data_IF_251363086185
#
_entry.id   IF_251363086185
#
_cell.length_a   1.000
_cell.length_b   1.000
_cell.length_c   1.000
_cell.angle_alpha   90.00
_cell.angle_beta   90.00
_cell.angle_gamma   90.00
#
_symmetry.space_group_name_H-M   'P 1'
#
loop_
_entity.id
_entity.type
_entity.pdbx_description
1 polymer ?
#
# COMPACT_ATOMS: atom_id res chain seq x y z
N UNK A 1 21.71 0.96 13.42
CA UNK A 1 20.59 1.64 14.24
C UNK A 1 19.46 0.91 14.50
N UNK A 2 19.36 -0.66 15.43
CA UNK A 2 17.93 -1.02 14.74
C UNK A 2 16.57 -0.52 15.95
N UNK A 3 15.42 -0.46 14.87
CA UNK A 3 14.35 0.11 15.64
C UNK A 3 13.60 -0.59 15.82
N UNK A 4 12.90 -0.98 17.04
CA UNK A 4 11.87 -2.18 17.36
C UNK A 4 10.71 -1.58 16.83
N UNK A 5 10.05 -2.69 15.84
CA UNK A 5 8.55 -2.26 15.41
C UNK A 5 7.63 -1.42 16.58
N UNK A 6 6.87 -0.49 16.11
CA UNK A 6 5.74 -0.42 17.06
C UNK A 6 4.01 -0.47 16.56
N UNK A 7 3.72 -1.11 17.41
CA UNK A 7 2.37 -1.97 17.05
C UNK A 7 1.66 -1.85 18.14
N UNK A 8 0.42 -1.95 17.66
CA UNK A 8 -0.76 -1.76 19.58
C UNK A 8 -0.69 -3.32 19.29
N UNK A 9 -0.50 -3.88 20.85
CA UNK A 9 -0.46 -4.78 20.75
C UNK A 9 -1.86 -5.30 21.55
N UNK A 10 -2.72 -5.04 22.26
CA UNK A 10 -4.19 -4.99 22.69
C UNK A 10 -4.58 -6.16 22.52
N UNK A 11 -4.86 -6.55 20.55
CA UNK A 11 -5.48 -7.80 21.12
C UNK A 11 -4.41 -9.10 20.58
N UNK A 12 -3.11 -8.98 19.88
CA UNK A 12 -2.18 -9.98 19.51
C UNK A 12 -0.74 -9.20 20.00
N UNK A 13 0.14 -9.95 21.05
CA UNK A 13 1.31 -9.53 20.67
C UNK A 13 2.31 -10.59 19.48
N UNK A 14 3.02 -9.34 18.82
CA UNK A 14 3.66 -10.34 17.78
C UNK A 14 5.14 -10.57 17.83
N UNK A 15 5.77 -11.56 17.45
CA UNK A 15 6.84 -11.77 17.65
C UNK A 15 7.56 -10.81 16.26
N UNK A 16 9.21 -11.19 16.23
CA UNK A 16 9.60 -10.58 15.46
C UNK A 16 9.41 -11.27 13.96
N UNK A 17 9.61 -12.71 13.81
CA UNK A 17 9.28 -13.47 12.76
C UNK A 17 8.03 -13.33 12.57
N UNK A 18 6.58 -12.95 12.72
CA UNK A 18 5.72 -12.87 12.55
C UNK A 18 5.63 -11.47 11.72
N UNK A 19 6.33 -10.43 12.05
CA UNK A 19 6.24 -8.95 11.17
C UNK A 19 7.32 -9.11 10.50
N UNK A 20 8.02 -9.94 10.43
CA UNK A 20 8.56 -10.30 9.06
C UNK A 20 7.98 -10.58 8.17
N UNK A 21 7.24 -12.07 8.62
CA UNK A 21 5.94 -12.20 7.47
C UNK A 21 5.20 -11.35 6.97
N UNK A 22 4.98 -10.51 7.58
CA UNK A 22 3.96 -8.63 7.59
C UNK A 22 4.50 -8.34 6.00
N UNK A 23 5.88 -7.91 6.45
CA UNK A 23 6.59 -7.39 5.50
C UNK A 23 6.82 -8.06 4.20
N UNK A 24 6.68 -9.49 4.44
CA UNK A 24 7.56 -10.25 2.82
C UNK A 24 6.18 -10.09 2.25
N UNK A 25 4.65 -10.54 2.95
CA UNK A 25 3.75 -10.61 2.57
C UNK A 25 3.50 -9.25 1.64
N UNK A 26 3.55 -8.10 2.43
CA UNK A 26 3.21 -6.64 1.70
C UNK A 26 4.29 -6.65 0.52
N UNK A 27 5.44 -7.18 0.84
CA UNK A 27 6.37 -6.78 -0.30
C UNK A 27 5.85 -7.86 -1.69
N UNK A 28 5.52 -8.93 -1.20
CA UNK A 28 5.47 -10.09 -3.03
C UNK A 28 3.88 -9.51 -3.36
N UNK A 29 2.85 -9.30 -2.42
CA UNK A 29 1.72 -8.30 -3.05
C UNK A 29 2.06 -7.27 -4.08
N UNK A 30 2.58 -6.45 -3.50
CA UNK A 30 3.18 -5.57 -4.29
C UNK A 30 4.09 -5.56 -5.65
N UNK A 31 5.07 -6.65 -5.31
CA UNK A 31 5.51 -6.83 -6.68
C UNK A 31 5.17 -7.83 -7.84
N UNK A 32 3.96 -8.65 -7.01
CA UNK A 32 3.14 -9.24 -7.92
C UNK A 32 1.64 -8.72 -8.54
N UNK A 33 1.38 -8.05 -7.79
CA UNK A 33 0.47 -6.56 -8.87
C UNK A 33 1.26 -6.07 -9.68
N UNK A 34 2.11 -5.17 -9.53
CA UNK A 34 3.01 -4.90 -10.78
C UNK A 34 3.15 -5.19 -11.67
N UNK A 35 3.30 -6.75 -11.71
CA UNK A 35 3.78 -7.57 -12.92
C UNK A 35 2.37 -8.27 -13.33
N UNK A 36 1.29 -8.19 -12.77
CA UNK A 36 0.10 -8.56 -13.11
C UNK A 36 -0.20 -7.00 -14.15
N UNK A 37 -0.01 -5.84 -13.43
CA UNK A 37 -0.26 -4.75 -14.10
C UNK A 37 0.62 -4.53 -15.39
N UNK A 38 1.98 -4.97 -15.64
CA UNK A 38 2.86 -5.17 -16.71
C UNK A 38 2.73 -6.23 -17.78
N UNK A 39 1.80 -7.43 -16.89
CA UNK A 39 1.09 -8.25 -18.15
C UNK A 39 0.22 -7.69 -19.55
N UNK A 40 -0.62 -7.29 -18.39
CA UNK A 40 -1.78 -6.69 -18.97
C UNK A 40 -1.70 -5.49 -19.73
N UNK A 41 -1.06 -4.43 -19.41
CA UNK A 41 -0.20 -3.30 -20.11
C UNK A 41 0.34 -4.19 -21.56
N UNK A 42 1.30 -5.41 -21.54
CA UNK A 42 1.95 -5.81 -22.81
C UNK A 42 0.39 -6.54 -23.71
N UNK A 43 -0.92 -6.63 -23.05
CA UNK A 43 -1.86 -7.46 -23.78
C UNK A 43 -2.90 -6.38 -24.57
N UNK A 44 -2.56 -5.08 -23.57
CA UNK A 44 -3.42 -3.86 -24.29
C UNK A 44 -2.09 -3.17 -25.27
N UNK A 45 -1.15 -3.20 -25.21
CA UNK A 45 -0.50 -3.02 -26.41
C UNK A 45 -0.38 -3.88 -27.64
N UNK A 46 -0.99 -4.98 -27.46
CA UNK A 46 -1.01 -6.26 -28.71
C UNK A 46 0.72 -6.64 -28.64
N UNK A 47 1.05 -6.71 -27.78
CA UNK A 47 2.31 -7.09 -27.73
C UNK A 47 2.28 -8.81 -26.74
N UNK A 48 0.86 -9.57 -26.25
CA UNK A 48 0.49 -10.45 -26.15
C UNK A 48 -1.04 -10.35 -26.91
N UNK A 49 -1.16 -11.57 -27.19
CA UNK A 49 -2.57 -12.70 -27.62
C UNK A 49 -3.56 -12.49 -26.32
N UNK A 50 -5.27 -12.68 -26.50
CA UNK A 50 -5.73 -13.22 -25.66
C UNK A 50 -5.81 -14.03 -25.15
N UNK A 51 -4.94 -15.54 -25.26
CA UNK A 51 -4.65 -16.39 -24.51
C UNK A 51 -3.27 -16.58 -23.90
N UNK A 52 -2.29 -16.26 -24.91
CA UNK A 52 -1.25 -15.70 -24.15
C UNK A 52 -1.00 -15.16 -23.12
N UNK A 53 -1.88 -14.09 -22.60
CA UNK A 53 -1.98 -13.04 -21.33
C UNK A 53 -2.40 -14.08 -20.68
N UNK A 54 -3.51 -15.07 -20.46
CA UNK A 54 -4.00 -15.77 -19.57
C UNK A 54 -3.34 -17.07 -19.20
N UNK A 55 -2.61 -17.54 -19.79
CA UNK A 55 -0.88 -18.09 -19.53
C UNK A 55 -0.29 -17.65 -19.03
N UNK A 56 0.28 -16.26 -19.12
CA UNK A 56 0.87 -15.31 -18.05
C UNK A 56 0.01 -14.98 -16.98
N UNK A 57 -1.02 -14.73 -16.91
CA UNK A 57 -1.76 -14.29 -15.26
C UNK A 57 -1.87 -15.62 -14.87
N UNK A 58 -2.23 -16.93 -15.47
CA UNK A 58 -2.08 -18.16 -14.71
C UNK A 58 -0.40 -18.34 -13.43
N UNK A 59 0.43 -17.95 -14.32
CA UNK A 59 1.80 -18.15 -13.80
C UNK A 59 1.90 -16.78 -12.88
N UNK A 60 1.06 -15.75 -12.48
CA UNK A 60 1.39 -14.68 -11.90
C UNK A 60 0.68 -15.03 -10.57
N UNK A 61 0.80 -15.65 -9.85
CA UNK A 61 0.58 -15.84 -8.09
C UNK A 61 1.07 -15.36 -7.14
N UNK A 62 0.19 -14.26 -7.00
CA UNK A 62 0.30 -13.22 -5.52
C UNK A 62 0.56 -14.23 -4.77
N UNK A 63 1.54 -13.81 -3.83
CA UNK A 63 1.92 -14.71 -3.18
C UNK A 63 1.12 -14.94 -1.69
N UNK A 64 1.51 -15.77 -0.78
CA UNK A 64 0.54 -16.09 0.73
C UNK A 64 0.08 -14.83 0.99
N UNK A 65 -0.37 -14.10 2.14
CA UNK A 65 -0.82 -13.29 2.68
C UNK A 65 -1.35 -13.32 4.48
N UNK A 66 -1.11 -14.85 4.69
CA UNK A 66 -1.49 -14.69 6.03
C UNK A 66 -0.92 -14.14 7.01
N UNK A 67 0.24 -13.54 7.30
CA UNK A 67 0.89 -12.68 8.20
C UNK A 67 0.44 -10.99 7.86
N UNK A 68 -0.18 -11.13 6.57
CA UNK A 68 -0.70 -9.41 6.46
C UNK A 68 -2.21 -9.14 6.92
N UNK A 69 -2.84 -10.61 6.87
CA UNK A 69 -4.37 -10.83 6.51
C UNK A 69 -4.28 -10.82 8.44
N UNK A 70 -3.37 -11.41 9.51
CA UNK A 70 -3.92 -11.65 10.58
C UNK A 70 -3.19 -10.12 11.15
N UNK A 71 -2.39 -9.87 10.67
CA UNK A 71 -2.38 -8.32 11.14
C UNK A 71 -3.10 -7.26 11.03
N UNK A 72 -3.89 -6.81 9.76
CA UNK A 72 -4.95 -6.43 9.63
C UNK A 72 -6.04 -6.92 10.59
N UNK A 73 -6.43 -7.92 10.34
CA UNK A 73 -8.08 -8.46 11.34
C UNK A 73 -7.20 -8.01 12.72
N UNK A 74 -6.49 -7.69 13.62
CA UNK A 74 -6.27 -7.85 14.88
C UNK A 74 -6.05 -6.34 15.02
N UNK A 75 -6.06 -5.41 13.86
CA UNK A 75 -5.85 -4.12 13.85
C UNK A 75 -4.82 -3.37 14.79
N UNK A 76 -3.61 -4.09 14.06
CA UNK A 76 -2.53 -4.00 14.87
C UNK A 76 -1.43 -2.65 14.83
N UNK A 77 -1.76 -2.05 13.69
CA UNK A 77 -1.16 -0.71 13.13
C UNK A 77 -1.06 0.20 14.50
N UNK A 78 -0.15 1.21 15.09
CA UNK A 78 -0.53 2.28 16.15
C UNK A 78 -1.82 3.28 15.03
N UNK A 79 -1.64 3.39 13.51
CA UNK A 79 -2.16 3.83 13.44
C UNK A 79 -3.32 3.51 12.63
N UNK A 80 -4.41 4.32 13.08
CA UNK A 80 -5.90 4.10 12.40
C UNK A 80 -6.06 3.93 11.05
N UNK A 81 -5.36 5.05 10.11
CA UNK A 81 -5.40 4.77 8.46
C UNK A 81 -4.90 3.90 8.11
N UNK A 82 -3.68 3.28 8.46
CA UNK A 82 -2.97 2.34 7.83
C UNK A 82 -3.74 0.85 8.45
N UNK A 83 -4.63 0.49 9.71
CA UNK A 83 -5.94 -0.64 9.87
C UNK A 83 -6.96 -0.51 8.77
N UNK A 84 -7.51 1.43 8.71
CA UNK A 84 -8.30 0.73 7.36
C UNK A 84 -7.83 0.43 6.18
N UNK A 85 -6.32 0.79 5.77
CA UNK A 85 -5.85 0.25 4.44
C UNK A 85 -5.89 -1.02 4.56
N UNK A 86 -5.04 -1.61 5.37
CA UNK A 86 -4.72 -3.11 5.32
C UNK A 86 -6.03 -4.11 5.60
N UNK A 87 -6.95 -3.42 5.83
CA UNK A 87 -8.73 -3.61 6.20
C UNK A 87 -9.53 -3.91 4.68
N UNK A 88 -9.26 -2.86 3.99
CA UNK A 88 -9.84 -2.93 2.13
C UNK A 88 -9.03 -3.35 1.67
N UNK A 89 -7.79 -3.84 1.78
CA UNK A 89 -6.66 -4.19 1.08
C UNK A 89 -6.95 -6.40 1.27
N UNK A 90 -6.47 -6.43 2.31
CA UNK A 90 -6.38 -7.65 2.73
C UNK A 90 -7.50 -7.91 3.76
N UNK A 91 -8.68 -7.33 4.24
CA UNK A 91 -9.89 -7.91 5.30
C UNK A 91 -10.53 -8.02 4.27
N UNK A 92 -12.04 -7.01 4.61
CA UNK A 92 -13.40 -7.35 4.19
C UNK A 92 -13.67 -5.24 3.95
N UNK A 93 -14.15 -4.87 3.13
CA UNK A 93 -14.37 -3.37 2.21
C UNK A 93 -15.71 -2.89 3.57
N UNK A 94 -16.19 -3.36 3.71
CA UNK A 94 -17.08 -2.88 4.69
C UNK A 94 -17.46 -3.91 6.17
N UNK A 95 -17.51 -2.81 7.29
CA UNK A 95 -18.29 -3.62 8.43
C UNK A 95 -17.96 -4.92 8.93
N UNK A 96 -17.57 -5.72 8.49
CA UNK A 96 -16.58 -7.41 8.95
C UNK A 96 -17.12 -8.25 7.58
N UNK A 97 -18.10 -8.54 7.00
CA UNK A 97 -18.83 -9.62 6.68
C UNK A 97 -19.08 -9.64 4.92
N UNK A 98 -19.38 -8.57 4.17
CA UNK A 98 -19.46 -8.99 2.83
C UNK A 98 -19.52 -8.93 1.95
N UNK A 99 -17.95 -7.79 1.96
CA UNK A 99 -17.40 -7.95 0.50
C UNK A 99 -15.85 -8.25 0.52
N UNK A 100 -15.21 -9.23 0.21
CA UNK A 100 -13.49 -9.15 0.06
C UNK A 100 -13.24 -8.31 -0.07
N UNK A 101 -11.66 -7.64 0.45
CA UNK A 101 -10.57 -6.71 0.14
C UNK A 101 -9.82 -6.91 -1.14
N UNK A 102 -9.91 -6.09 -1.79
CA UNK A 102 -9.28 -5.57 -2.99
C UNK A 102 -8.44 -6.81 -3.60
N UNK A 103 -7.44 -7.30 -2.30
CA UNK A 103 -6.85 -8.51 -2.79
C UNK A 103 -6.84 -9.81 -3.01
N UNK A 104 -8.38 -10.43 -2.38
CA UNK A 104 -8.95 -11.47 -2.78
C UNK A 104 -9.82 -11.53 -3.66
N UNK A 105 -10.41 -10.10 -4.23
CA UNK A 105 -11.15 -9.60 -5.46
C UNK A 105 -10.40 -10.06 -6.73
N UNK A 106 -9.25 -9.71 -6.43
CA UNK A 106 -8.25 -9.72 -7.65
C UNK A 106 -7.77 -11.38 -7.93
N UNK A 107 -7.52 -11.86 -6.76
CA UNK A 107 -7.66 -13.19 -7.56
C UNK A 107 -8.72 -14.26 -7.77
N UNK A 108 -9.80 -13.92 -7.61
CA UNK A 108 -11.46 -14.29 -7.63
C UNK A 108 -11.39 -13.87 -8.96
N UNK A 109 -10.97 -12.70 -9.81
CA UNK A 109 -11.25 -12.32 -10.90
C UNK A 109 -9.96 -12.99 -11.91
N UNK A 110 -8.69 -12.96 -11.59
CA UNK A 110 -8.37 -13.68 -12.09
C UNK A 110 -8.33 -15.06 -12.66
N UNK A 111 -8.41 -15.66 -11.33
CA UNK A 111 -9.10 -17.44 -11.46
C UNK A 111 -10.25 -17.14 -12.38
N UNK A 112 -11.26 -16.85 -12.36
CA UNK A 112 -12.26 -16.55 -13.30
C UNK A 112 -11.97 -16.41 -14.69
N UNK A 113 -11.14 -15.58 -15.24
CA UNK A 113 -10.97 -15.40 -16.42
C UNK A 113 -9.96 -16.70 -16.92
N UNK A 114 -9.06 -17.04 -16.29
CA UNK A 114 -7.97 -18.20 -16.42
C UNK A 114 -8.73 -19.48 -16.76
N UNK A 115 -9.69 -19.91 -15.69
CA UNK A 115 -10.73 -21.01 -16.12
C UNK A 115 -11.81 -21.19 -16.61
N UNK A 116 -12.21 -19.99 -17.08
CA UNK A 116 -13.26 -20.21 -18.45
C UNK A 116 -12.33 -20.40 -19.69
N UNK A 117 -11.17 -19.67 -19.96
CA UNK A 117 -10.14 -19.85 -20.74
C UNK A 117 -11.01 -19.59 -22.27
N UNK A 118 -11.79 -18.44 -22.27
CA UNK A 118 -12.58 -17.77 -23.93
C UNK A 118 -11.58 -16.35 -24.03
N UNK A 119 -10.32 -16.71 -24.19
CA UNK A 119 -9.78 -15.19 -24.59
C UNK A 119 -10.11 -13.89 -23.43
N UNK A 120 -9.29 -13.07 -23.05
CA UNK A 120 -9.26 -11.99 -21.65
C UNK A 120 -9.83 -10.87 -22.45
N UNK A 121 -11.29 -10.32 -22.57
CA UNK A 121 -11.66 -9.20 -22.68
C UNK A 121 -10.93 -7.63 -22.33
N UNK A 122 -11.13 -6.39 -22.99
CA UNK A 122 -10.31 -5.41 -22.62
C UNK A 122 -11.52 -4.61 -20.97
N UNK A 123 -12.32 -5.14 -20.74
CA UNK A 123 -13.41 -4.52 -19.99
C UNK A 123 -12.50 -5.51 -18.75
N UNK A 124 -12.61 -7.21 -18.95
CA UNK A 124 -12.26 -7.31 -17.90
C UNK A 124 -10.66 -6.93 -17.30
N UNK A 125 -9.97 -7.30 -18.41
CA UNK A 125 -8.40 -6.60 -18.25
C UNK A 125 -8.32 -5.12 -17.46
N UNK A 126 -9.49 -4.32 -17.92
CA UNK A 126 -9.37 -3.38 -17.11
C UNK A 126 -10.36 -3.09 -15.58
N UNK A 127 -10.69 -4.21 -15.20
CA UNK A 127 -11.23 -4.33 -14.09
C UNK A 127 -9.98 -5.14 -13.13
N UNK A 128 -9.08 -6.16 -13.68
CA UNK A 128 -8.00 -6.73 -13.06
C UNK A 128 -7.21 -5.69 -12.59
N UNK A 129 -6.95 -4.90 -14.18
CA UNK A 129 -5.47 -3.74 -13.72
C UNK A 129 -6.37 -2.70 -12.35
N UNK A 130 -7.42 -2.53 -12.00
CA UNK A 130 -7.80 -1.79 -11.74
C UNK A 130 -7.78 -1.91 -10.01
N UNK A 131 -8.08 -3.33 -9.69
CA UNK A 131 -7.67 -3.99 -8.68
C UNK A 131 -6.16 -4.29 -8.35
N UNK A 132 -5.18 -5.06 -9.41
CA UNK A 132 -4.13 -4.67 -9.46
C UNK A 132 -3.54 -3.40 -8.44
N UNK A 133 -3.52 -2.53 -9.13
CA UNK A 133 -3.62 -0.89 -9.23
C UNK A 133 -3.70 -0.62 -7.64
N UNK A 134 -4.94 -0.98 -7.19
CA UNK A 134 -5.56 -0.86 -5.63
C UNK A 134 -4.36 -1.73 -4.47
N UNK A 135 -3.75 -2.88 -5.28
CA UNK A 135 -3.39 -3.79 -4.33
C UNK A 135 -1.57 -3.64 -3.95
N UNK A 136 -1.18 -2.80 -5.36
CA UNK A 136 0.10 -2.14 -5.26
C UNK A 136 0.41 -0.72 -4.61
N UNK A 137 -0.89 -0.29 -5.02
CA UNK A 137 -0.75 1.22 -4.16
C UNK A 137 -0.68 1.23 -2.67
N UNK A 138 -1.89 0.31 -2.14
CA UNK A 138 -2.06 0.32 -0.94
C UNK A 138 -0.99 -0.77 0.02
N UNK A 139 -0.32 -1.41 -0.57
CA UNK A 139 1.22 -2.14 0.07
C UNK A 139 2.12 -1.18 -0.30
N UNK A 140 2.19 -0.78 -1.08
CA UNK A 140 3.56 0.14 -1.05
C UNK A 140 3.26 1.63 0.34
N UNK A 141 1.92 1.68 0.08
CA UNK A 141 1.57 2.81 1.23
C UNK A 141 1.98 2.14 2.97
N UNK A 142 1.32 0.89 2.94
CA UNK A 142 1.38 0.63 4.44
C UNK A 142 2.94 0.42 4.56
N UNK A 143 4.01 -0.08 3.53
CA UNK A 143 5.29 -0.70 3.61
C UNK A 143 6.27 0.63 3.71
N UNK A 144 5.66 1.80 3.25
CA UNK A 144 6.31 2.95 3.41
C UNK A 144 6.22 3.61 4.79
N UNK A 145 5.42 3.40 5.51
CA UNK A 145 4.08 4.32 6.52
C UNK A 145 4.82 3.36 7.54
N UNK A 146 4.37 2.05 7.71
CA UNK A 146 4.36 1.29 9.05
C UNK A 146 5.70 0.61 9.38
N UNK A 147 6.72 0.61 8.36
CA UNK A 147 7.97 0.48 8.20
C UNK A 147 9.19 1.86 8.21
N UNK A 148 8.51 2.88 8.66
CA UNK A 148 8.97 3.68 8.88
C UNK A 148 10.24 4.00 7.09
N UNK A 149 10.21 3.69 6.14
CA UNK A 149 10.89 3.94 4.93
C UNK A 149 11.62 5.06 4.52
N UNK A 150 10.93 6.32 4.98
CA UNK A 150 11.45 7.76 4.31
C UNK A 150 12.58 7.73 6.21
N UNK A 151 11.86 7.81 7.24
CA UNK A 151 13.43 7.94 8.16
C UNK A 151 14.43 7.15 7.79
N UNK A 152 14.36 5.78 7.49
CA UNK A 152 15.67 4.96 7.36
C UNK A 152 16.07 5.74 6.36
N UNK A 153 15.50 5.91 4.67
CA UNK A 153 16.67 6.36 4.11
C UNK A 153 16.47 7.93 4.24
N UNK A 154 16.65 8.69 4.78
CA UNK A 154 16.69 10.36 5.66
C UNK A 154 18.04 9.82 6.23
N UNK A 155 17.53 8.91 7.60
CA UNK A 155 18.94 8.65 8.16
C UNK A 155 20.09 7.99 7.46
N UNK A 156 20.15 6.92 6.81
CA UNK A 156 21.22 6.55 5.97
C UNK A 156 21.86 7.39 4.58
N UNK A 157 21.29 8.59 4.65
CA UNK A 157 21.73 10.04 4.05
C UNK A 157 22.67 10.82 5.01
N UNK A 158 21.73 11.11 5.94
CA UNK A 158 22.70 11.53 7.22
C UNK A 158 23.40 11.46 7.59
N UNK A 159 24.15 9.91 7.56
CA UNK A 159 25.24 8.97 8.35
C UNK A 159 25.91 8.81 7.04
N UNK A 160 25.63 9.73 5.92
CA UNK A 160 26.62 9.76 5.06
C UNK A 160 26.76 7.95 4.21
N UNK A 161 26.12 7.08 3.61
CA UNK A 161 25.57 6.42 3.25
C UNK A 161 26.37 5.26 4.20
N UNK A 162 25.65 5.17 5.25
CA UNK A 162 26.87 4.05 6.19
C UNK A 162 25.05 3.20 6.65
N UNK A 163 25.12 2.42 6.05
CA UNK A 163 24.27 0.99 6.90
C UNK A 163 24.19 1.09 8.18
N UNK A 164 25.45 1.21 9.17
CA UNK A 164 25.31 0.48 10.15
C UNK A 164 24.35 1.36 11.24
N UNK A 165 25.12 3.16 11.13
CA UNK A 165 24.63 4.27 11.53
C UNK A 165 23.43 4.45 11.09
N UNK A 166 22.18 4.12 9.91
CA UNK A 166 20.97 4.56 9.65
C UNK A 166 20.16 3.76 10.60
N UNK A 167 18.92 4.35 10.92
CA UNK A 167 17.99 4.09 12.02
C UNK A 167 17.03 2.97 10.73
N UNK A 168 16.72 1.75 11.01
CA UNK A 168 16.32 0.75 10.31
C UNK A 168 14.65 0.08 11.21
N UNK A 169 13.84 -0.32 10.42
CA UNK A 169 13.14 -1.12 11.21
C UNK A 169 13.32 -2.84 10.81
N UNK A 170 13.20 -3.48 12.82
CA UNK A 170 14.49 -4.79 13.19
C UNK A 170 13.57 -5.84 11.48
N UNK A 171 12.12 -5.52 11.48
CA UNK A 171 11.70 -6.49 10.56
C UNK A 171 11.68 -6.58 9.78
N UNK A 172 11.93 -4.96 9.36
CA UNK A 172 12.18 -4.97 7.41
C UNK A 172 13.92 -5.29 7.29
N UNK A 173 14.74 -4.55 8.33
CA UNK A 173 15.78 -5.33 7.80
C UNK A 173 16.01 -7.04 7.82
N UNK A 174 15.16 -7.67 8.98
CA UNK A 174 15.46 -9.08 8.79
C UNK A 174 15.19 -9.82 7.71
N UNK A 175 13.58 -9.65 7.05
CA UNK A 175 13.06 -9.75 5.97
C UNK A 175 14.25 -9.27 4.72
N UNK A 176 15.28 -8.41 4.46
CA UNK A 176 15.46 -7.91 3.82
C UNK A 176 16.78 -8.85 3.37
N UNK A 177 17.43 -9.66 5.04
CA UNK A 177 18.25 -10.13 5.16
C UNK A 177 18.28 -11.49 4.56
N UNK A 178 16.63 -12.13 5.15
CA UNK A 178 16.09 -13.76 4.42
C UNK A 178 16.37 -13.66 3.09
N UNK A 179 15.76 -12.79 2.66
CA UNK A 179 15.53 -12.55 1.50
C UNK A 179 16.62 -12.29 0.02
N UNK A 180 18.03 -12.05 1.27
CA UNK A 180 18.72 -12.03 0.03
C UNK A 180 18.94 -10.32 -0.25
N UNK A 181 18.02 -9.39 0.07
CA UNK A 181 17.76 -8.06 -0.58
C UNK A 181 18.60 -6.99 -0.28
N UNK A 182 19.24 -5.94 -0.57
CA UNK A 182 19.88 -4.97 -0.12
C UNK A 182 18.67 -3.95 0.50
N UNK A 183 19.02 -3.85 1.95
CA UNK A 183 18.23 -2.89 2.63
C UNK A 183 17.38 -1.66 2.01
N UNK A 184 18.72 -0.58 1.38
CA UNK A 184 18.58 0.51 1.24
C UNK A 184 18.09 0.54 -0.66
N UNK A 185 18.00 -0.40 -1.30
CA UNK A 185 17.85 -0.79 -2.71
C UNK A 185 16.07 -1.02 -2.64
N UNK A 186 16.09 -2.01 -1.78
CA UNK A 186 14.07 -2.60 -0.89
C UNK A 186 13.80 -0.89 -0.89
N UNK A 187 13.95 -0.42 -0.37
CA UNK A 187 13.12 0.56 0.80
C UNK A 187 12.97 1.93 -0.55
N UNK A 188 13.85 2.18 -1.41
CA UNK A 188 14.18 3.27 -2.08
C UNK A 188 12.82 2.65 -3.78
N UNK A 189 12.91 1.33 -3.75
CA UNK A 189 11.83 1.03 -4.74
C UNK A 189 10.75 0.68 -4.45
N UNK A 190 10.38 0.61 -3.06
CA UNK A 190 9.16 0.93 -1.92
C UNK A 190 8.39 2.00 -2.72
N UNK A 191 9.53 2.90 -2.08
CA UNK A 191 9.30 4.09 -2.21
C UNK A 191 9.13 5.28 -3.21
N UNK A 192 9.52 4.61 -4.37
CA UNK A 192 9.52 4.76 -5.89
C UNK A 192 7.84 3.93 -6.59
N UNK A 193 7.64 3.07 -5.57
CA UNK A 193 6.50 2.46 -6.03
C UNK A 193 4.96 3.15 -5.77
N UNK A 194 5.61 3.41 -4.36
CA UNK A 194 4.61 4.70 -3.78
C UNK A 194 4.33 6.10 -3.87
N UNK A 195 5.41 6.39 -4.46
CA UNK A 195 5.09 7.77 -5.95
C UNK A 195 4.51 7.42 -6.91
N UNK A 196 4.84 6.21 -7.75
CA UNK A 196 4.12 6.26 -9.11
C UNK A 196 2.44 5.92 -8.90
N UNK A 197 2.40 4.68 -7.79
CA UNK A 197 1.01 4.76 -7.80
C UNK A 197 -0.03 5.04 -6.30
N UNK A 198 0.33 6.45 -5.70
CA UNK A 198 0.02 7.03 -5.28
C UNK A 198 -1.38 7.56 -5.66
N UNK A 199 -2.36 7.93 -4.64
CA UNK A 199 -4.02 8.47 -5.34
C UNK A 199 -3.80 10.16 -5.94
N UNK A 200 -4.00 10.41 -6.76
CA UNK A 200 -4.18 11.38 -7.63
C UNK A 200 -5.03 12.43 -6.41
N UNK A 201 -4.45 13.56 -6.02
CA UNK A 201 -5.37 14.57 -5.13
C UNK A 201 -5.38 15.79 -5.97
N UNK A 202 -6.73 15.92 -6.55
CA UNK A 202 -6.64 17.19 -7.37
C UNK A 202 -6.81 18.17 -7.06
N UNK A 203 -6.58 18.75 -5.49
CA UNK A 203 -5.95 19.91 -5.25
C UNK A 203 -5.14 20.45 -5.63
N UNK A 204 -4.22 19.50 -5.80
CA UNK A 204 -2.78 19.74 -6.32
C UNK A 204 -2.19 19.94 -7.69
N UNK A 205 -3.20 19.75 -8.50
CA UNK A 205 -3.40 19.92 -10.21
C UNK A 205 -2.75 21.24 -10.22
N UNK A 206 -3.64 21.80 -9.05
CA UNK A 206 -4.23 23.49 -9.40
C UNK A 206 -2.40 24.60 -8.43
N UNK A 207 -2.24 23.46 -7.53
CA UNK A 207 -1.45 23.70 -6.17
C UNK A 207 -0.09 22.96 -5.91
N UNK A 208 0.11 22.39 -7.10
CA UNK A 208 1.85 21.48 -6.91
C UNK A 208 2.58 21.57 -6.17
N UNK A 209 2.78 22.80 -5.61
CA UNK A 209 4.09 23.41 -4.84
C UNK A 209 3.67 23.06 -2.95
N UNK A 210 2.63 22.88 -2.83
CA UNK A 210 1.67 22.24 -1.51
C UNK A 210 1.85 21.15 -1.12
N UNK A 211 2.22 19.95 -2.41
CA UNK A 211 1.26 18.79 -2.20
C UNK A 211 2.67 17.85 -1.02
N UNK A 212 3.83 18.50 -1.49
CA UNK A 212 4.73 17.83 -0.55
C UNK A 212 5.22 17.96 0.75
N UNK A 213 4.71 19.02 1.09
CA UNK A 213 4.78 19.77 2.45
C UNK A 213 3.39 18.96 3.38
N UNK A 214 2.72 19.46 2.30
CA UNK A 214 1.09 18.80 2.85
C UNK A 214 1.24 16.84 3.30
N UNK A 215 1.76 16.35 2.53
CA UNK A 215 1.97 14.72 2.36
C UNK A 215 2.61 14.37 3.77
N UNK A 216 4.06 15.29 3.35
CA UNK A 216 5.01 15.03 4.81
C UNK A 216 3.83 15.15 5.96
N UNK A 217 3.46 16.20 6.40
CA UNK A 217 3.04 17.01 7.64
C UNK A 217 1.89 15.84 8.25
N UNK A 218 0.93 15.39 6.98
CA UNK A 218 -0.20 14.48 6.98
C UNK A 218 0.07 12.59 7.38
N UNK A 219 1.19 12.34 6.38
CA UNK A 219 2.13 11.19 6.35
C UNK A 219 0.91 10.08 6.78
N UNK A 220 0.90 9.24 7.51
CA UNK A 220 -0.03 7.70 6.95
C UNK A 220 -1.30 8.26 7.52
N UNK A 221 -2.17 9.66 7.65
CA UNK A 221 -3.59 9.80 7.61
C UNK A 221 -3.79 10.54 6.37
N UNK A 222 -2.83 9.96 5.03
CA UNK A 222 -3.17 10.62 3.86
C UNK A 222 -4.48 9.86 3.74
N UNK A 223 -3.98 8.65 3.67
CA UNK A 223 -5.36 7.72 3.60
C UNK A 223 -6.59 7.66 3.80
N UNK A 224 -6.93 8.74 4.62
CA UNK A 224 -7.87 9.01 5.32
C UNK A 224 -8.92 10.67 4.45
N UNK A 225 -7.91 10.68 3.49
CA UNK A 225 -8.01 12.37 2.67
C UNK A 225 -9.23 11.80 1.44
N UNK A 226 -10.61 12.22 1.64
CA UNK A 226 -11.24 11.71 0.43
C UNK A 226 -10.31 13.24 -0.90
N UNK A 227 -10.07 12.24 -1.86
CA UNK A 227 -9.56 13.20 -2.70
C UNK A 227 -10.71 14.58 -3.35
N UNK A 228 -11.97 13.96 -3.56
CA UNK A 228 -12.89 14.87 -4.00
C UNK A 228 -13.11 16.04 -3.08
N UNK A 229 -13.18 15.56 -1.91
CA UNK A 229 -14.02 16.70 -0.69
C UNK A 229 -12.72 17.82 -0.16
N UNK A 230 -11.31 17.88 -0.66
CA UNK A 230 -10.26 17.94 -0.51
C UNK A 230 -10.11 19.20 -1.11
N UNK A 231 -10.14 20.24 -0.09
CA UNK A 231 -10.10 21.92 -0.79
C UNK A 231 -8.83 22.49 -0.43
N UNK A 232 -8.66 23.79 -1.21
CA UNK A 232 -7.18 24.23 -0.61
C UNK A 232 -7.42 25.04 0.98
N UNK A 233 -8.46 25.11 1.03
CA UNK A 233 -8.58 26.27 2.77
C UNK A 233 -8.24 24.74 3.50
N UNK A 234 -8.53 23.34 3.39
CA UNK A 234 -8.21 22.37 4.54
C UNK A 234 -6.68 22.08 4.21
N UNK A 235 -6.33 21.91 3.41
CA UNK A 235 -4.67 22.00 2.78
C UNK A 235 -4.03 22.78 3.54
N UNK A 236 -4.28 24.83 3.72
CA UNK A 236 -3.55 25.61 4.47
C UNK A 236 -3.90 25.43 5.75
N UNK A 237 -5.07 24.74 6.30
CA UNK A 237 -5.49 24.77 7.67
C UNK A 237 -4.15 23.70 7.99
N UNK A 238 -4.15 22.58 6.89
CA UNK A 238 -2.94 21.65 7.94
C UNK A 238 -2.00 21.90 8.13
N UNK A 239 -1.20 22.84 6.79
CA UNK A 239 -0.01 23.20 6.27
C UNK A 239 0.45 24.30 8.16
N UNK A 240 -0.67 24.99 8.34
CA UNK A 240 -0.57 26.22 9.75
C UNK A 240 -1.06 25.69 10.98
N UNK A 241 -1.13 23.85 10.87
CA UNK A 241 -1.09 23.53 12.24
C UNK A 241 -2.48 23.78 12.85
N UNK A 242 -3.71 24.72 12.19
CA UNK A 242 -4.94 24.58 12.80
C UNK A 242 -6.00 23.57 12.75
N UNK A 243 -5.51 22.08 11.68
CA UNK A 243 -6.21 21.24 11.46
C UNK A 243 -5.34 20.49 11.50
N UNK A 244 -5.27 18.78 12.97
CA UNK A 244 -4.03 18.02 13.26
C UNK A 244 -4.93 17.31 12.06
N UNK A 245 -3.21 16.51 11.82
CA UNK A 245 -3.64 14.93 10.46
C UNK A 245 -4.68 13.84 11.26
N UNK A 246 -4.69 14.47 12.95
CA UNK A 246 -5.62 12.76 13.01
C UNK A 246 -7.27 12.95 13.01
N UNK A 247 -7.56 14.65 12.72
CA UNK A 247 -8.65 14.82 12.35
C UNK A 247 -9.44 14.92 11.20
N UNK A 248 -8.86 14.64 10.14
CA UNK A 248 -9.15 14.51 8.77
C UNK A 248 -9.97 13.32 8.25
N UNK A 249 -9.96 11.88 9.17
CA UNK A 249 -11.15 11.10 9.06
C UNK A 249 -12.18 11.47 9.50
N UNK A 250 -12.11 11.97 10.35
CA UNK A 250 -13.68 12.54 11.55
C UNK A 250 -14.38 13.81 10.24
N UNK A 251 -13.62 14.81 9.71
CA UNK A 251 -14.00 15.59 9.07
C UNK A 251 -14.35 15.16 7.33
N UNK A 252 -13.54 14.42 7.04
CA UNK A 252 -14.44 14.27 5.82
C UNK A 252 -15.99 12.93 5.90
N UNK A 253 -15.55 12.15 6.62
CA UNK A 253 -16.55 11.02 7.66
C UNK A 253 -18.14 11.29 8.06
N UNK A 254 -17.87 12.31 9.19
CA UNK A 254 -19.12 12.58 9.56
C UNK A 254 -19.57 14.09 9.25
N UNK A 255 -19.09 14.84 8.39
CA UNK A 255 -20.02 15.59 7.39
C UNK A 255 -21.05 15.13 5.97
N UNK A 256 -20.71 13.73 6.55
CA UNK A 256 -22.26 12.93 5.48
C UNK A 256 -23.23 12.50 6.31
N UNK A 257 -23.18 13.07 7.43
CA UNK A 257 -24.28 12.47 8.83
C UNK A 257 -25.09 13.63 9.13
N UNK A 258 -24.74 15.03 8.37
CA UNK A 258 -25.58 16.11 8.58
C UNK A 258 -26.16 16.60 7.27
N UNK A 259 -26.74 15.59 6.35
CA UNK A 259 -27.88 15.93 5.16
C UNK A 259 -28.69 15.08 5.09
#
# INVERSE_FOLDING_TARGET
>A
MLKVHEYNGLLKEYKEEELVSVVADLYHNLNGAIKIMDCLAKFKNNELDEFEVLDELEMLVLGDAKGVCQYARNASSSVNAINRVLRITYGFKCDGVTEPGYRATLDADIYKVVSVFNGLSTEEADIINGLAYAVASNAAYVLRHEFCLDEFIESYHNAGNNLEEAVIDVAFQQFCNEAGLGAVETASSVLECSSIYKPALPVFDEHPELEEEFEKIVGANLADVDPESLTIDVVLKVLNGTIQPCELFDMFNNANEEN
#
